data_IF_358731065401
#
_entry.id   IF_358731065401
#
_cell.length_a   1.000
_cell.length_b   1.000
_cell.length_c   1.000
_cell.angle_alpha   90.00
_cell.angle_beta   90.00
_cell.angle_gamma   90.00
#
_symmetry.space_group_name_H-M   'P 1'
#
loop_
_entity.id
_entity.type
_entity.pdbx_description
1 polymer ?
#
# COMPACT_ATOMS: atom_id res chain seq x y z
N UNK A 1 19.80 4.86 4.89
CA UNK A 1 18.91 5.17 3.83
C UNK A 1 18.53 4.20 2.80
N UNK A 2 17.73 3.92 2.33
CA UNK A 2 17.34 2.90 1.37
C UNK A 2 18.05 3.27 -0.05
N UNK A 3 18.11 4.66 -0.40
CA UNK A 3 18.75 5.13 -1.53
C UNK A 3 20.29 4.94 -1.28
N UNK A 4 20.99 5.22 -0.26
CA UNK A 4 22.44 5.04 0.31
C UNK A 4 22.58 3.57 -0.07
N UNK A 5 21.99 2.90 -0.02
CA UNK A 5 22.20 1.14 -0.11
C UNK A 5 22.14 0.76 -1.51
N UNK A 6 21.59 1.98 -2.46
CA UNK A 6 21.24 1.47 -3.91
C UNK A 6 22.48 0.56 -4.38
N UNK A 7 23.69 1.32 -4.32
CA UNK A 7 24.90 1.30 -5.07
C UNK A 7 25.48 -0.33 -4.36
N UNK A 8 24.96 -0.87 -3.08
CA UNK A 8 25.78 -1.76 -2.38
C UNK A 8 24.51 -3.06 -3.15
N UNK A 9 23.82 -2.72 -3.42
CA UNK A 9 22.30 -3.91 -3.22
C UNK A 9 22.24 -3.78 -5.21
N UNK A 10 22.96 -2.93 -5.82
CA UNK A 10 22.64 -3.39 -7.27
C UNK A 10 21.89 -2.93 -8.21
N UNK A 11 20.89 -1.82 -7.47
CA UNK A 11 19.57 -1.08 -8.35
C UNK A 11 19.85 0.36 -8.37
N UNK A 12 18.82 0.52 -9.40
CA UNK A 12 19.32 1.74 -9.92
C UNK A 12 17.91 2.39 -9.76
N UNK A 13 16.42 2.13 -9.67
CA UNK A 13 15.02 2.38 -9.20
C UNK A 13 15.35 3.31 -7.85
N UNK A 14 14.72 4.85 -8.24
CA UNK A 14 14.32 5.79 -7.87
C UNK A 14 13.33 4.79 -6.07
N UNK A 15 13.52 5.07 -5.10
CA UNK A 15 12.85 4.76 -4.17
C UNK A 15 12.19 6.50 -3.33
N UNK A 16 11.26 6.73 -3.45
CA UNK A 16 10.53 7.69 -2.33
C UNK A 16 9.35 7.25 -1.61
N UNK A 17 9.60 7.68 -0.20
CA UNK A 17 8.51 7.87 0.74
C UNK A 17 7.83 8.88 0.92
N UNK A 18 6.56 8.90 1.46
CA UNK A 18 4.88 9.56 1.49
C UNK A 18 3.98 9.17 2.17
N UNK A 19 3.57 10.18 3.41
CA UNK A 19 2.68 9.91 4.05
C UNK A 19 1.67 10.53 3.82
N UNK A 20 0.70 9.94 3.71
CA UNK A 20 -0.91 10.62 3.59
C UNK A 20 -1.04 11.40 1.87
N UNK A 21 -0.18 11.53 1.54
CA UNK A 21 -0.50 12.32 -0.20
C UNK A 21 0.06 10.86 -1.01
N UNK A 22 -1.42 10.53 -1.25
CA UNK A 22 -1.35 9.75 -2.23
C UNK A 22 -1.75 10.42 -4.13
N UNK A 23 -1.20 11.52 -3.89
CA UNK A 23 -0.67 12.34 -5.63
C UNK A 23 0.95 11.62 -5.89
N UNK A 24 1.53 11.30 -5.39
CA UNK A 24 2.61 10.68 -5.40
C UNK A 24 2.58 8.99 -5.87
N UNK A 25 1.23 8.28 -6.10
CA UNK A 25 1.50 7.09 -6.44
C UNK A 25 0.63 7.62 -7.64
N UNK A 26 0.55 8.76 -8.50
CA UNK A 26 0.25 8.79 -9.97
C UNK A 26 1.10 8.32 -10.76
N UNK A 27 -0.05 7.80 -11.88
CA UNK A 27 0.65 6.73 -12.93
C UNK A 27 1.25 5.54 -12.73
N UNK A 28 0.92 4.65 -11.60
CA UNK A 28 1.28 3.56 -10.99
C UNK A 28 0.52 2.31 -11.78
N UNK A 29 1.31 1.51 -12.25
CA UNK A 29 1.03 0.53 -12.93
C UNK A 29 0.74 -1.02 -12.35
N UNK A 30 1.09 -0.90 -11.12
CA UNK A 30 1.07 -1.84 -9.91
C UNK A 30 0.92 -1.63 -8.53
N UNK A 31 -0.14 -1.77 -7.79
CA UNK A 31 -0.22 -1.18 -6.15
C UNK A 31 0.08 -2.29 -5.60
N UNK A 32 0.88 -2.80 -4.52
CA UNK A 32 0.48 -3.47 -3.02
C UNK A 32 0.40 -3.31 -2.57
N UNK A 33 -0.86 -3.36 -1.55
CA UNK A 33 -1.87 -3.04 -0.43
C UNK A 33 -1.41 -3.92 0.72
N UNK A 34 -0.69 -3.68 1.92
CA UNK A 34 -0.13 -4.23 2.65
C UNK A 34 -0.85 -3.45 3.88
N UNK A 35 -1.72 -2.53 3.83
CA UNK A 35 -2.38 -1.61 5.31
C UNK A 35 -3.43 -2.52 5.48
N UNK A 36 -3.10 -2.81 7.10
CA UNK A 36 -3.95 -3.34 7.75
C UNK A 36 -3.95 -3.40 9.46
N UNK A 37 -4.93 -3.68 10.18
CA UNK A 37 -4.19 -4.00 11.50
C UNK A 37 -4.23 -5.84 11.39
N UNK A 38 -3.19 -5.86 12.52
CA UNK A 38 -2.64 -7.14 12.23
C UNK A 38 -3.49 -7.64 13.57
N UNK A 39 -3.69 -8.98 13.82
CA UNK A 39 -4.99 -9.66 14.46
C UNK A 39 -4.92 -9.17 16.36
N UNK A 40 -5.76 -8.86 16.93
CA UNK A 40 -5.15 -8.38 18.42
C UNK A 40 -6.10 -9.78 18.98
N UNK A 41 -5.24 -10.23 20.38
CA UNK A 41 -6.05 -10.90 21.24
C UNK A 41 -7.21 -10.40 21.44
N UNK A 42 -8.69 -11.50 21.69
CA UNK A 42 -9.98 -11.31 21.66
C UNK A 42 -10.56 -10.88 20.15
N UNK A 43 -10.34 -10.61 19.23
CA UNK A 43 -10.80 -9.93 18.02
C UNK A 43 -11.43 -11.52 17.34
N UNK A 44 -12.78 -11.41 16.94
CA UNK A 44 -13.29 -12.59 16.17
C UNK A 44 -12.67 -12.21 14.69
N UNK A 45 -12.72 -13.98 13.67
CA UNK A 45 -12.26 -13.26 12.70
C UNK A 45 -13.16 -12.19 11.47
N UNK A 46 -14.05 -12.20 11.64
CA UNK A 46 -15.36 -11.58 11.31
C UNK A 46 -14.90 -10.29 11.42
N UNK A 47 -14.62 -9.50 12.34
CA UNK A 47 -14.36 -8.50 13.01
C UNK A 47 -13.05 -7.71 12.23
N UNK A 48 -12.02 -8.87 12.68
CA UNK A 48 -10.61 -8.46 11.20
C UNK A 48 -10.94 -8.32 10.06
N UNK A 49 -12.09 -8.63 9.46
CA UNK A 49 -12.20 -8.44 8.11
C UNK A 49 -12.71 -7.75 7.69
N UNK A 50 -13.54 -7.47 8.70
CA UNK A 50 -14.03 -6.04 7.90
C UNK A 50 -13.81 -4.58 8.63
N UNK A 51 -12.80 -4.47 9.40
CA UNK A 51 -11.80 -3.76 9.30
C UNK A 51 -10.64 -3.82 8.13
N UNK A 52 -10.43 -4.56 8.06
CA UNK A 52 -9.41 -4.65 7.06
C UNK A 52 -9.74 -4.18 5.90
N UNK A 53 -10.82 -5.00 5.32
CA UNK A 53 -11.54 -4.37 4.34
C UNK A 53 -12.00 -2.81 4.66
N UNK A 54 -12.68 -2.35 5.44
CA UNK A 54 -12.69 -0.60 5.36
C UNK A 54 -11.21 0.01 4.92
N UNK A 55 -10.34 -0.27 5.25
CA UNK A 55 -8.83 0.07 4.93
C UNK A 55 -8.39 -0.17 3.90
N UNK A 56 -8.74 -1.11 3.35
CA UNK A 56 -8.60 -1.80 1.56
C UNK A 56 -8.94 -0.93 1.08
N UNK A 57 -10.65 -0.58 1.17
CA UNK A 57 -11.66 0.59 0.43
C UNK A 57 -10.69 1.62 0.31
N UNK A 58 -10.81 2.14 1.35
CA UNK A 58 -9.78 3.79 1.71
C UNK A 58 -9.02 3.22 0.80
N UNK A 59 -7.63 3.07 0.40
CA UNK A 59 -6.76 3.01 0.14
C UNK A 59 -7.02 2.83 -1.48
N UNK A 60 -7.75 2.11 -1.96
CA UNK A 60 -7.81 1.60 -3.59
C UNK A 60 -8.99 2.94 -4.01
N UNK A 61 -9.75 3.48 -3.24
CA UNK A 61 -10.39 4.72 -3.83
C UNK A 61 -9.71 5.58 -4.28
N UNK A 62 -8.32 6.00 -2.93
CA UNK A 62 -7.54 6.81 -3.48
C UNK A 62 -6.31 6.51 -4.27
N UNK A 63 -6.39 5.55 -4.32
CA UNK A 63 -5.21 5.07 -5.08
C UNK A 63 -5.98 5.23 -6.98
N UNK A 64 -6.71 4.52 -7.30
CA UNK A 64 -7.77 4.62 -8.27
C UNK A 64 -7.99 6.28 -8.78
N UNK A 65 -7.98 6.68 -8.02
CA UNK A 65 -8.25 8.20 -8.41
C UNK A 65 -6.77 9.24 -9.43
N UNK A 66 -5.98 9.03 -8.84
CA UNK A 66 -4.76 9.14 -9.32
C UNK A 66 -3.92 7.84 -10.42
N UNK A 67 -4.27 6.80 -10.23
CA UNK A 67 -3.97 5.71 -11.50
C UNK A 67 -4.90 5.01 -11.24
N UNK A 68 -6.12 5.17 -12.55
CA UNK A 68 -7.35 4.09 -12.89
C UNK A 68 -7.03 2.76 -13.35
N UNK A 69 -5.73 2.94 -14.45
CA UNK A 69 -5.53 1.58 -14.57
C UNK A 69 -4.82 0.40 -14.05
N UNK A 70 -4.46 1.16 -12.47
CA UNK A 70 -3.53 0.10 -11.63
C UNK A 70 -4.21 -1.10 -11.30
N UNK A 71 -3.03 -2.13 -11.37
CA UNK A 71 -3.28 -3.33 -10.75
C UNK A 71 -2.89 -3.58 -9.42
N UNK A 72 -3.92 -4.01 -8.87
CA UNK A 72 -4.41 -3.97 -7.59
C UNK A 72 -3.88 -5.24 -6.71
N UNK A 73 -2.88 -5.62 -6.04
CA UNK A 73 -2.17 -6.99 -5.57
C UNK A 73 -2.83 -6.37 -3.73
N UNK A 74 -3.35 -7.04 -3.12
CA UNK A 74 -3.70 -7.55 -1.69
C UNK A 74 -3.55 -8.51 -1.06
N UNK A 75 -2.66 -7.89 0.45
CA UNK A 75 -1.84 -8.62 1.04
C UNK A 75 -2.57 -8.45 2.63
N UNK A 76 -3.33 -8.79 2.68
CA UNK A 76 -4.12 -8.57 4.27
C UNK A 76 -4.28 -9.72 5.29
#
# INVERSE_FOLDING_TARGET
DLMQTASLNGFDTKITGTTGDYSKTAGSHVAVITSGIPRKPGMTREELIGINAGIVKEVTENLVKHSPEVIIIVVS
#
